data_IF_711654901468
#
_entry.id   IF_711654901468
#
_cell.length_a   1.000
_cell.length_b   1.000
_cell.length_c   1.000
_cell.angle_alpha   90.00
_cell.angle_beta   90.00
_cell.angle_gamma   90.00
#
_symmetry.space_group_name_H-M   'P 1'
#
loop_
_entity.id
_entity.type
_entity.pdbx_description
1 polymer ?
#
# COMPACT_ATOMS: atom_id res chain seq x y z
N UNK A 1 -8.34 -34.95 -71.43
CA UNK A 1 -8.13 -34.12 -72.29
C UNK A 1 -8.67 -33.20 -71.54
N UNK A 2 -8.24 -32.28 -71.26
CA UNK A 2 -7.85 -31.16 -69.78
C UNK A 2 -9.11 -29.89 -70.31
N UNK A 3 -9.63 -29.45 -69.34
CA UNK A 3 -9.85 -28.38 -69.58
C UNK A 3 -9.55 -27.42 -67.51
N UNK A 4 -8.84 -26.53 -67.56
CA UNK A 4 -8.84 -26.05 -66.28
C UNK A 4 -9.22 -24.33 -66.61
N UNK A 5 -10.54 -24.59 -65.89
CA UNK A 5 -10.99 -23.19 -65.36
C UNK A 5 -10.49 -22.60 -64.58
N UNK A 6 -10.68 -20.83 -64.62
CA UNK A 6 -9.66 -19.90 -63.53
C UNK A 6 -10.64 -19.82 -61.86
N UNK A 7 -9.75 -19.97 -61.19
CA UNK A 7 -10.07 -19.36 -60.05
C UNK A 7 -10.89 -17.79 -60.10
N UNK A 8 -12.09 -17.28 -59.14
CA UNK A 8 -11.94 -16.32 -58.65
C UNK A 8 -11.52 -15.32 -57.66
N UNK A 9 -11.15 -14.23 -58.09
CA UNK A 9 -10.62 -13.59 -56.72
C UNK A 9 -10.80 -12.96 -55.71
N UNK A 10 -10.62 -13.37 -54.56
CA UNK A 10 -11.10 -12.46 -53.19
C UNK A 10 -10.86 -11.54 -52.84
N UNK A 11 -12.04 -10.38 -53.22
CA UNK A 11 -11.20 -8.90 -52.85
C UNK A 11 -11.78 -8.84 -51.47
N UNK A 12 -10.71 -8.70 -51.20
CA UNK A 12 -10.22 -8.54 -49.15
C UNK A 12 -11.19 -7.07 -49.19
N UNK A 13 -12.20 -6.81 -48.75
CA UNK A 13 -12.41 -5.00 -48.13
C UNK A 13 -12.43 -5.38 -46.97
N UNK A 14 -11.59 -4.18 -46.05
CA UNK A 14 -11.14 -3.59 -44.55
C UNK A 14 -12.45 -3.41 -44.02
N UNK A 15 -12.76 -3.54 -43.08
CA UNK A 15 -14.17 -2.52 -42.71
C UNK A 15 -13.69 -1.24 -42.23
N UNK A 16 -13.29 -0.29 -42.99
CA UNK A 16 -13.74 1.32 -42.82
C UNK A 16 -14.28 1.58 -40.92
N UNK A 17 -13.39 1.21 -39.78
CA UNK A 17 -14.22 2.00 -38.57
C UNK A 17 -14.45 3.75 -39.09
N UNK A 18 -15.62 4.11 -39.10
CA UNK A 18 -16.00 5.71 -39.12
C UNK A 18 -15.89 6.04 -37.57
N UNK A 19 -14.98 6.78 -37.76
CA UNK A 19 -14.20 8.29 -36.83
C UNK A 19 -15.92 9.14 -35.93
N UNK A 20 -16.67 8.37 -35.36
CA UNK A 20 -17.61 9.65 -34.97
C UNK A 20 -17.91 8.93 -33.37
N UNK A 21 -17.53 9.40 -32.16
CA UNK A 21 -17.28 9.71 -30.94
C UNK A 21 -16.28 10.24 -30.17
N UNK A 22 -15.42 10.85 -30.51
CA UNK A 22 -14.43 11.79 -29.86
C UNK A 22 -15.46 12.72 -28.98
N UNK A 23 -16.11 12.77 -26.94
CA UNK A 23 -16.46 13.27 -26.59
C UNK A 23 -15.06 14.34 -26.23
N UNK A 24 -15.17 15.70 -26.36
CA UNK A 24 -13.98 16.08 -25.91
C UNK A 24 -14.38 16.34 -24.33
N UNK A 25 -12.71 15.48 -23.92
CA UNK A 25 -13.51 15.94 -22.28
C UNK A 25 -12.82 17.64 -21.72
N UNK A 26 -13.60 18.18 -21.45
CA UNK A 26 -13.55 19.70 -21.15
C UNK A 26 -12.25 19.85 -20.71
N UNK A 27 -11.40 21.13 -21.92
CA UNK A 27 -10.21 21.58 -21.28
C UNK A 27 -10.12 21.90 -19.81
N UNK A 28 -11.11 22.04 -18.61
CA UNK A 28 -11.08 22.59 -17.69
C UNK A 28 -10.71 21.12 -16.60
N UNK A 29 -10.86 20.30 -17.32
CA UNK A 29 -10.32 18.90 -16.52
C UNK A 29 -8.57 18.30 -16.80
N UNK A 30 -8.32 18.92 -17.66
CA UNK A 30 -6.66 18.98 -17.74
C UNK A 30 -6.07 19.78 -17.16
N UNK A 31 -6.06 20.99 -16.67
CA UNK A 31 -5.32 22.05 -16.09
C UNK A 31 -5.20 21.01 -14.69
N UNK A 32 -6.31 20.50 -13.95
CA UNK A 32 -6.08 20.16 -12.46
C UNK A 32 -4.53 18.24 -12.70
N UNK A 33 -4.69 18.10 -13.82
CA UNK A 33 -3.76 17.07 -14.02
C UNK A 33 -2.01 17.61 -13.60
N UNK A 34 -2.25 18.84 -14.48
CA UNK A 34 -0.67 19.37 -13.62
C UNK A 34 -0.16 19.98 -12.62
N UNK A 35 -1.11 20.09 -11.53
CA UNK A 35 -0.79 20.37 -10.21
C UNK A 35 -0.57 19.10 -9.34
N UNK A 36 0.59 18.69 -9.10
CA UNK A 36 0.88 17.53 -8.48
C UNK A 36 0.28 17.38 -7.01
N UNK A 37 -0.83 16.74 -6.61
CA UNK A 37 -0.83 17.21 -5.18
C UNK A 37 -0.23 17.59 -4.11
N UNK A 38 -0.34 18.49 -2.92
CA UNK A 38 0.53 19.04 -2.25
C UNK A 38 1.02 17.87 -1.63
N UNK A 39 1.04 16.54 -1.45
CA UNK A 39 1.25 15.87 -0.62
C UNK A 39 2.15 14.63 -1.28
N UNK A 40 2.50 15.09 -2.95
CA UNK A 40 3.23 13.89 -3.66
C UNK A 40 4.75 14.23 -3.26
N UNK A 41 5.25 14.93 -2.34
CA UNK A 41 6.74 14.79 -2.24
C UNK A 41 7.09 13.71 -1.01
N UNK A 42 5.88 13.22 -0.69
CA UNK A 42 5.67 12.49 0.65
C UNK A 42 5.63 10.74 -0.19
N UNK A 43 5.13 10.53 -1.23
CA UNK A 43 5.36 9.06 -1.94
C UNK A 43 6.29 8.41 -1.93
N UNK A 44 7.69 8.98 -2.23
CA UNK A 44 8.58 7.99 -2.19
C UNK A 44 9.07 7.76 -0.52
N UNK A 45 8.11 7.60 0.37
CA UNK A 45 8.04 6.68 1.28
C UNK A 45 8.86 5.16 1.58
N UNK A 46 9.41 4.87 2.92
CA UNK A 46 10.06 3.36 2.60
C UNK A 46 8.84 2.17 3.10
N UNK A 47 9.14 0.99 2.67
CA UNK A 47 8.46 0.07 3.06
C UNK A 47 7.38 0.10 1.15
N UNK A 48 7.99 0.13 0.38
CA UNK A 48 7.22 -0.40 -1.11
C UNK A 48 6.97 -1.87 -0.95
N UNK A 49 7.38 -2.70 -0.15
CA UNK A 49 6.68 -4.00 -0.29
C UNK A 49 6.84 -4.47 1.02
N UNK A 50 6.05 -5.54 1.12
CA UNK A 50 5.31 -5.92 2.41
C UNK A 50 5.02 -7.68 2.26
N UNK A 51 5.16 -8.07 3.92
CA UNK A 51 4.82 -9.41 3.58
C UNK A 51 3.68 -9.51 4.84
N UNK A 52 2.57 -10.31 3.81
CA UNK A 52 1.18 -10.38 4.46
C UNK A 52 1.13 -12.01 4.76
N UNK A 53 1.01 -12.09 6.29
CA UNK A 53 0.82 -13.00 7.28
C UNK A 53 -0.27 -14.16 7.02
N UNK A 54 -0.47 -15.15 7.02
CA UNK A 54 -1.66 -16.11 6.99
C UNK A 54 -2.71 -15.53 7.71
N UNK A 55 -3.86 -15.76 6.83
CA UNK A 55 -5.18 -15.19 8.28
C UNK A 55 -5.65 -15.64 9.42
N UNK A 56 -4.97 -17.03 9.73
CA UNK A 56 -4.75 -17.44 11.07
C UNK A 56 -3.82 -16.90 12.37
N UNK A 57 -3.17 -16.30 11.38
CA UNK A 57 -1.78 -15.71 12.17
C UNK A 57 -2.28 -14.55 12.35
N UNK A 58 -3.19 -13.61 11.63
CA UNK A 58 -3.65 -12.38 12.00
C UNK A 58 -4.78 -12.21 12.68
N UNK A 59 -5.60 -13.44 12.65
CA UNK A 59 -6.65 -13.45 13.68
C UNK A 59 -6.01 -13.95 15.11
N UNK A 60 -5.06 -14.30 15.42
CA UNK A 60 -4.70 -14.95 16.46
C UNK A 60 -3.82 -13.81 17.02
N UNK A 61 -3.66 -12.52 16.16
CA UNK A 61 -2.82 -11.22 16.72
C UNK A 61 -3.87 -10.06 16.90
N UNK A 62 -4.40 -10.07 16.13
CA UNK A 62 -5.66 -8.66 16.10
C UNK A 62 -7.24 -9.58 16.26
N UNK A 63 -7.71 -9.22 17.51
CA UNK A 63 -8.94 -9.95 17.90
C UNK A 63 -10.14 -8.71 17.00
N UNK A 64 -10.43 -8.81 16.14
CA UNK A 64 -11.90 -8.19 15.40
C UNK A 64 -13.24 -8.81 15.73
N UNK A 65 -14.26 -8.09 16.61
CA UNK A 65 -15.52 -8.88 16.53
C UNK A 65 -15.87 -8.99 15.61
N UNK A 66 -15.65 -8.26 13.79
CA UNK A 66 -16.53 -8.97 12.84
C UNK A 66 -15.32 -9.31 11.76
N UNK A 67 -14.86 -10.52 11.00
CA UNK A 67 -13.98 -10.63 10.13
C UNK A 67 -14.32 -10.71 8.86
N UNK A 68 -14.51 -10.19 8.02
CA UNK A 68 -14.40 -10.22 6.28
C UNK A 68 -13.45 -10.24 5.60
N UNK A 69 -12.22 -10.74 6.20
CA UNK A 69 -11.14 -10.79 5.48
C UNK A 69 -10.69 -12.53 4.71
N UNK A 70 -11.08 -12.17 3.17
CA UNK A 70 -10.98 -13.00 2.59
C UNK A 70 -9.21 -12.74 1.65
N UNK A 71 -8.09 -13.07 2.23
CA UNK A 71 -7.08 -13.02 1.26
C UNK A 71 -6.12 -14.43 1.54
N UNK A 72 -4.67 -14.45 1.06
CA UNK A 72 -3.94 -15.17 1.00
C UNK A 72 -2.23 -14.96 1.60
N UNK A 73 -1.79 -15.78 2.30
CA UNK A 73 -0.46 -15.24 2.74
C UNK A 73 0.51 -14.65 1.01
N UNK A 74 1.10 -13.66 1.16
CA UNK A 74 1.68 -13.21 -0.07
C UNK A 74 3.27 -12.73 1.13
N UNK A 75 4.06 -12.62 0.61
CA UNK A 75 5.67 -12.31 0.38
C UNK A 75 6.13 -11.37 -0.21
N UNK A 76 5.26 -10.62 -0.96
CA UNK A 76 5.48 -9.33 -1.79
C UNK A 76 4.70 -8.71 -2.56
N UNK A 77 3.62 -8.22 -1.79
CA UNK A 77 2.98 -6.91 -1.87
C UNK A 77 3.48 -5.51 -2.27
N UNK A 78 2.80 -4.87 -3.03
CA UNK A 78 3.35 -3.90 -3.60
C UNK A 78 2.26 -2.93 -3.79
N UNK A 79 2.36 -1.40 -3.60
CA UNK A 79 1.37 -0.57 -4.07
C UNK A 79 0.87 -0.78 -4.92
N UNK A 80 -0.77 -0.56 -4.68
CA UNK A 80 -1.96 -1.08 -5.37
C UNK A 80 -2.55 -2.05 -5.54
N UNK A 81 -1.80 -3.01 -4.69
CA UNK A 81 -2.36 -4.85 -4.38
C UNK A 81 -3.58 -4.19 -3.18
N UNK A 82 -4.26 -5.33 -2.65
CA UNK A 82 -4.69 -5.03 -1.51
C UNK A 82 -4.00 -6.05 -0.27
N UNK A 83 -4.26 -5.63 0.58
CA UNK A 83 -4.10 -5.87 2.36
C UNK A 83 -5.29 -5.79 3.47
N UNK A 84 -4.75 -7.05 4.14
CA UNK A 84 -5.99 -6.75 5.43
C UNK A 84 -5.98 -5.50 6.36
N UNK A 85 -6.98 -5.39 6.71
CA UNK A 85 -6.98 -3.93 7.87
C UNK A 85 -8.14 -4.05 8.57
N UNK A 86 -7.44 -3.97 10.06
CA UNK A 86 -8.62 -4.00 10.76
C UNK A 86 -9.06 -2.17 11.55
N UNK A 87 -10.07 -1.82 11.52
CA UNK A 87 -10.97 -0.90 11.53
C UNK A 87 -11.85 -0.80 12.54
N UNK A 88 -11.95 0.39 12.96
CA UNK A 88 -13.52 0.27 13.81
C UNK A 88 -14.49 1.07 12.56
N UNK A 89 -15.45 0.13 12.86
CA UNK A 89 -16.88 0.58 11.77
C UNK A 89 -18.06 0.44 13.08
N UNK A 90 -18.96 1.48 13.20
CA UNK A 90 -20.53 1.59 13.97
C UNK A 90 -19.64 0.79 15.29
N UNK A 91 -18.78 1.40 15.88
CA UNK A 91 -18.34 0.95 17.41
C UNK A 91 -17.83 -0.36 16.98
N UNK A 92 -17.64 -1.45 16.66
CA UNK A 92 -17.02 -2.38 16.95
C UNK A 92 -15.92 -2.34 15.76
N UNK A 93 -14.68 -3.32 16.43
CA UNK A 93 -13.75 -3.54 15.33
C UNK A 93 -13.91 -4.68 13.97
N UNK A 94 -13.67 -4.17 13.05
CA UNK A 94 -14.02 -5.15 11.85
C UNK A 94 -12.13 -5.31 11.11
N UNK A 95 -12.41 -6.84 10.60
CA UNK A 95 -11.16 -6.84 9.42
C UNK A 95 -11.62 -7.05 7.97
N UNK A 96 -11.02 -6.35 7.22
CA UNK A 96 -12.13 -6.00 5.93
C UNK A 96 -10.18 -6.39 5.03
N UNK A 97 -10.36 -6.39 3.84
CA UNK A 97 -9.39 -5.89 2.54
C UNK A 97 -9.60 -4.30 1.77
N UNK A 98 -8.19 -3.59 1.99
CA UNK A 98 -8.34 -2.38 1.42
C UNK A 98 -7.41 -2.45 0.36
N UNK A 99 -7.57 -1.56 -0.76
CA UNK A 99 -6.11 -1.56 -1.55
C UNK A 99 -5.08 -0.31 -0.90
N UNK A 100 -4.47 -1.19 -0.98
CA UNK A 100 -2.53 0.10 -0.56
C UNK A 100 -2.46 0.66 -1.43
N UNK A 101 -2.17 2.08 -1.24
CA UNK A 101 -2.68 3.39 -1.81
C UNK A 101 -3.80 4.03 -2.20
N UNK A 102 -3.73 5.50 -1.61
CA UNK A 102 -5.02 6.18 -0.81
C UNK A 102 -5.91 6.28 -2.62
N UNK A 103 -6.74 6.04 -2.64
CA UNK A 103 -7.79 6.31 -3.74
C UNK A 103 -8.63 7.36 -3.48
N UNK A 104 -8.91 8.75 -4.12
CA UNK A 104 -9.67 9.99 -4.02
C UNK A 104 -10.70 10.12 -5.28
N UNK A 105 -11.73 10.86 -4.44
CA UNK A 105 -12.50 11.38 -5.63
C UNK A 105 -12.44 12.34 -5.93
N UNK A 106 -12.09 12.74 -7.47
CA UNK A 106 -11.93 13.80 -8.20
C UNK A 106 -12.87 14.95 -8.11
N UNK A 107 -12.66 16.03 -8.37
CA UNK A 107 -13.19 17.43 -8.23
C UNK A 107 -14.63 17.18 -9.69
N UNK A 108 -14.05 16.56 -10.54
CA UNK A 108 -14.67 16.00 -11.90
C UNK A 108 -15.32 14.44 -11.63
N UNK A 109 -15.52 13.69 -10.41
CA UNK A 109 -16.44 12.61 -10.06
C UNK A 109 -15.89 11.59 -10.60
N UNK A 110 -14.67 11.35 -10.40
CA UNK A 110 -13.75 10.20 -11.39
C UNK A 110 -12.99 9.71 -9.70
N UNK A 111 -12.44 8.73 -9.86
CA UNK A 111 -11.53 8.15 -8.64
C UNK A 111 -10.21 8.43 -9.27
N UNK A 112 -9.15 8.60 -8.53
CA UNK A 112 -8.18 9.07 -8.98
C UNK A 112 -7.20 7.95 -7.87
N UNK A 113 -5.89 6.98 -8.59
CA UNK A 113 -5.45 6.23 -7.65
C UNK A 113 -4.06 7.13 -7.24
N UNK A 114 -4.02 7.13 -6.53
CA UNK A 114 -2.65 7.45 -5.59
C UNK A 114 -1.50 6.41 -5.41
N UNK A 115 -0.18 6.91 -6.11
CA UNK A 115 0.79 5.92 -5.02
C UNK A 115 1.43 6.20 -3.98
N UNK A 116 0.36 6.68 -3.46
CA UNK A 116 0.47 7.14 -1.87
C UNK A 116 0.53 5.91 -1.08
N UNK A 117 1.47 5.14 -0.70
CA UNK A 117 1.39 3.85 -0.40
C UNK A 117 1.88 4.12 1.12
N UNK A 118 2.16 4.92 1.49
CA UNK A 118 2.82 5.86 3.04
C UNK A 118 2.32 7.36 3.01
N UNK A 119 2.13 7.74 4.68
CA UNK A 119 2.04 9.32 4.75
C UNK A 119 3.13 9.54 6.45
N UNK A 120 4.11 10.42 6.10
CA UNK A 120 4.23 10.87 7.67
C UNK A 120 3.83 11.18 8.35
N UNK A 121 3.99 10.81 9.74
CA UNK A 121 2.88 11.06 10.78
C UNK A 121 2.90 12.88 11.35
N UNK A 122 3.56 13.36 10.76
CA UNK A 122 3.95 14.91 10.78
C UNK A 122 2.93 15.56 10.05
N UNK A 123 2.92 14.92 9.03
CA UNK A 123 1.93 15.37 7.69
C UNK A 123 0.65 15.03 8.09
N UNK A 124 0.05 14.34 8.94
CA UNK A 124 -1.43 14.29 9.70
C UNK A 124 -2.30 15.30 9.91
N UNK A 125 -0.98 16.19 10.34
CA UNK A 125 -1.55 17.82 11.03
C UNK A 125 -1.62 19.01 10.10
N UNK A 126 -0.71 19.13 8.96
CA UNK A 126 -0.45 19.81 7.86
C UNK A 126 -1.06 19.33 6.73
N UNK A 127 -1.17 18.43 5.98
CA UNK A 127 -2.03 18.25 4.76
C UNK A 127 -3.64 17.97 5.17
N UNK A 128 -4.32 19.04 4.56
CA UNK A 128 -5.91 18.83 5.03
C UNK A 128 -6.58 17.68 4.75
N UNK A 129 -6.33 16.94 3.34
CA UNK A 129 -7.10 15.65 3.26
C UNK A 129 -6.47 14.69 4.33
N UNK A 130 -5.22 14.20 4.67
CA UNK A 130 -4.74 13.50 5.79
C UNK A 130 -5.57 14.04 7.00
N UNK A 131 -5.23 15.12 7.72
CA UNK A 131 -5.84 15.90 8.53
C UNK A 131 -7.22 15.35 8.74
N UNK A 132 -8.00 15.41 7.56
CA UNK A 132 -9.76 15.14 7.56
C UNK A 132 -9.61 13.66 8.31
N UNK A 133 -9.20 12.51 7.07
CA UNK A 133 -9.11 11.40 7.41
C UNK A 133 -8.62 10.98 9.37
N UNK A 134 -7.69 11.57 9.61
CA UNK A 134 -7.14 11.95 10.96
C UNK A 134 -8.23 12.03 11.90
N UNK A 135 -8.47 13.24 11.75
CA UNK A 135 -9.72 13.86 12.89
C UNK A 135 -10.78 13.29 13.00
N UNK A 136 -11.34 12.10 11.34
CA UNK A 136 -12.56 11.42 11.68
C UNK A 136 -11.82 10.30 12.13
N UNK A 137 -11.32 9.80 12.70
CA UNK A 137 -10.72 8.48 13.03
C UNK A 137 -10.81 7.87 11.77
N UNK A 138 -10.36 7.70 10.76
CA UNK A 138 -10.32 6.73 9.93
C UNK A 138 -9.14 6.32 9.58
N UNK A 139 -8.54 5.60 11.19
CA UNK A 139 -7.57 4.94 11.54
C UNK A 139 -7.97 3.19 11.21
N UNK A 140 -6.73 2.30 10.42
CA UNK A 140 -7.01 1.11 10.57
C UNK A 140 -5.17 0.70 11.07
N UNK A 141 -5.40 -0.52 11.26
CA UNK A 141 -4.01 -1.82 11.38
C UNK A 141 -3.71 -2.27 10.11
N UNK A 142 -2.86 -2.33 9.63
CA UNK A 142 -2.27 -3.54 9.06
C UNK A 142 -1.35 -4.48 9.09
N UNK A 143 -1.67 -5.81 9.31
CA UNK A 143 -0.66 -6.43 9.91
C UNK A 143 -0.07 -6.79 8.57
N UNK A 144 1.09 -7.23 9.04
CA UNK A 144 2.75 -7.84 8.53
C UNK A 144 3.13 -8.84 9.40
N UNK A 145 4.01 -9.87 8.42
CA UNK A 145 4.89 -10.63 9.00
C UNK A 145 5.90 -9.59 8.69
N UNK A 146 6.71 -8.62 7.89
CA UNK A 146 7.50 -8.23 7.68
C UNK A 146 7.72 -7.08 6.46
N UNK A 147 8.36 -6.36 6.30
CA UNK A 147 8.52 -5.55 4.77
C UNK A 147 10.69 -5.34 4.58
N UNK A 148 10.02 -5.09 3.65
CA UNK A 148 11.78 -4.62 2.82
C UNK A 148 12.34 -3.68 2.80
N UNK A 149 13.35 -3.28 3.43
CA UNK A 149 13.80 -1.87 2.88
C UNK A 149 15.22 -2.50 2.14
N UNK A 150 15.59 -0.87 1.20
CA UNK A 150 16.57 -0.89 0.07
C UNK A 150 18.14 -0.46 0.75
N UNK A 151 19.41 -1.30 0.90
CA UNK A 151 21.17 -0.54 1.07
C UNK A 151 21.02 0.04 0.37
N UNK A 152 21.60 0.90 -0.02
CA UNK A 152 22.05 2.06 -1.32
C UNK A 152 23.55 0.89 -1.54
N UNK A 153 23.82 0.28 -2.14
CA UNK A 153 25.33 -0.31 -2.19
C UNK A 153 26.27 1.00 -3.24
N UNK A 154 27.72 0.69 -3.15
CA UNK A 154 28.39 1.55 -3.47
C UNK A 154 28.67 1.68 -5.27
N UNK A 155 28.02 0.67 -6.06
CA UNK A 155 27.96 0.57 -6.95
C UNK A 155 26.45 1.15 -7.91
N UNK A 156 25.64 1.57 -7.33
CA UNK A 156 24.35 1.54 -7.48
C UNK A 156 23.22 0.63 -7.53
N UNK A 157 23.68 -0.42 -7.04
CA UNK A 157 22.40 -1.47 -6.77
C UNK A 157 22.33 -1.38 -5.29
N UNK A 158 20.72 -1.64 -5.26
CA UNK A 158 20.39 -1.55 -3.89
C UNK A 158 19.85 -2.92 -3.43
N UNK A 159 20.38 -3.38 -2.62
CA UNK A 159 20.35 -4.81 -1.66
C UNK A 159 18.94 -4.58 -0.52
N UNK A 160 18.08 -5.49 -1.14
CA UNK A 160 17.02 -5.28 -0.42
C UNK A 160 17.37 -6.23 1.09
N UNK A 161 16.51 -5.97 2.19
CA UNK A 161 16.40 -6.45 3.59
C UNK A 161 15.57 -6.69 3.66
N UNK A 162 15.15 -7.95 4.30
CA UNK A 162 13.36 -8.14 4.91
C UNK A 162 13.88 -8.02 6.60
N UNK A 163 13.11 -7.19 7.18
CA UNK A 163 12.77 -6.84 8.06
C UNK A 163 11.36 -7.15 8.99
N UNK A 164 11.93 -7.77 9.90
CA UNK A 164 11.02 -8.43 11.15
C UNK A 164 11.27 -7.89 12.81
N UNK A 165 9.91 -8.14 13.81
CA UNK A 165 10.40 -8.29 14.82
C UNK A 165 10.73 -9.50 15.32
N UNK A 166 11.54 -9.63 16.36
CA UNK A 166 11.88 -10.71 16.86
C UNK A 166 10.89 -11.53 17.93
N UNK A 167 10.55 -12.70 17.30
CA UNK A 167 9.63 -13.86 18.37
C UNK A 167 8.11 -12.78 18.14
N UNK A 168 8.31 -12.47 17.05
CA UNK A 168 6.12 -12.47 17.04
C UNK A 168 6.47 -12.08 15.34
N UNK A 169 5.74 -13.62 14.85
CA UNK A 169 5.01 -13.72 13.76
C UNK A 169 4.66 -12.54 12.86
N UNK A 170 3.78 -11.79 13.33
CA UNK A 170 2.89 -10.44 12.81
C UNK A 170 2.76 -9.66 14.20
N UNK A 171 2.75 -8.42 13.53
CA UNK A 171 2.45 -6.80 13.91
C UNK A 171 1.65 -6.13 13.34
N UNK A 172 1.31 -5.48 13.89
CA UNK A 172 0.56 -4.45 13.47
C UNK A 172 0.83 -2.71 13.02
N UNK A 173 0.98 -2.08 11.87
CA UNK A 173 1.11 -1.45 11.42
C UNK A 173 0.38 -0.24 11.20
N UNK A 174 0.23 1.48 11.83
CA UNK A 174 -0.56 1.72 11.93
C UNK A 174 -0.75 2.50 10.71
N UNK A 175 -2.48 2.70 10.07
CA UNK A 175 -2.67 2.93 8.67
C UNK A 175 -3.51 4.39 8.91
N UNK A 176 -3.82 4.88 7.81
CA UNK A 176 -4.72 5.79 7.52
C UNK A 176 -5.82 4.87 6.10
N UNK A 177 -7.31 5.01 6.22
CA UNK A 177 -7.88 4.85 5.11
C UNK A 177 -8.62 5.88 4.81
N UNK A 178 -9.32 5.38 3.55
CA UNK A 178 -10.40 6.71 2.92
C UNK A 178 -11.14 5.45 1.75
N UNK A 179 -12.64 5.73 1.85
CA UNK A 179 -13.68 5.36 0.96
C UNK A 179 -13.85 6.64 0.29
N UNK A 180 -13.68 6.27 -0.91
CA UNK A 180 -13.70 6.88 -2.38
C UNK A 180 -15.12 6.65 -2.97
N UNK A 181 -16.20 7.24 -3.58
CA UNK A 181 -17.29 6.61 -4.10
C UNK A 181 -17.57 7.55 -5.78
N UNK A 182 -17.71 7.07 -6.85
CA UNK A 182 -17.69 7.44 -8.17
C UNK A 182 -18.08 6.85 -8.90
N UNK A 183 -19.39 7.27 -9.54
CA UNK A 183 -19.91 6.71 -11.27
C UNK A 183 -20.67 4.55 -10.35
N UNK A 184 -21.20 4.63 -9.19
CA UNK A 184 -21.62 3.24 -8.67
C UNK A 184 -20.09 2.56 -8.29
N UNK A 185 -18.82 2.61 -8.22
CA UNK A 185 -18.04 2.11 -7.77
C UNK A 185 -17.46 3.04 -6.21
N UNK A 186 -17.19 1.87 -5.42
CA UNK A 186 -16.56 2.34 -4.20
C UNK A 186 -15.53 1.42 -3.82
N UNK A 187 -14.65 1.57 -3.78
CA UNK A 187 -12.97 1.80 -3.25
C UNK A 187 -12.57 2.13 -1.47
N UNK A 188 -12.32 1.60 -1.23
CA UNK A 188 -12.14 1.28 0.37
C UNK A 188 -10.48 1.23 0.31
N UNK A 189 -9.58 1.97 0.31
CA UNK A 189 -8.13 2.27 0.38
C UNK A 189 -7.34 2.81 1.45
N UNK A 190 -5.94 2.45 2.05
CA UNK A 190 -4.96 2.75 3.32
C UNK A 190 -3.46 3.58 2.27
N UNK A 191 -3.44 4.11 3.56
CA UNK A 191 -1.98 4.01 3.33
C UNK A 191 -1.20 3.68 4.26
N UNK A 192 -0.07 3.59 4.70
CA UNK A 192 0.77 2.98 6.02
C UNK A 192 1.29 4.72 6.59
N UNK A 193 1.36 4.71 8.02
CA UNK A 193 1.95 5.48 8.88
C UNK A 193 3.17 5.41 8.70
N UNK A 194 4.10 6.41 8.84
CA UNK A 194 5.33 6.43 8.46
C UNK A 194 6.07 7.23 9.81
N UNK A 195 6.68 6.72 10.80
CA UNK A 195 7.75 7.59 11.64
C UNK A 195 9.17 7.85 11.72
N UNK A 196 9.93 8.44 12.09
CA UNK A 196 11.60 8.56 12.01
C UNK A 196 12.31 7.25 12.21
N UNK A 197 13.25 6.64 11.46
CA UNK A 197 13.58 5.66 11.35
C UNK A 197 14.57 5.43 12.84
N UNK A 198 14.34 3.76 13.48
CA UNK A 198 15.30 3.63 14.26
C UNK A 198 16.42 3.42 14.19
N UNK A 199 17.94 3.04 14.60
CA UNK A 199 18.74 2.85 14.73
C UNK A 199 19.12 1.92 13.11
N UNK A 200 18.43 0.40 13.42
CA UNK A 200 18.52 -0.64 12.44
C UNK A 200 18.06 -0.01 11.17
N UNK A 201 16.87 0.21 10.66
CA UNK A 201 16.00 0.46 9.81
C UNK A 201 16.85 1.93 9.00
N UNK A 202 17.92 2.92 10.24
CA UNK A 202 18.96 3.88 9.03
C UNK A 202 19.87 3.24 8.88
N UNK A 203 20.16 2.03 9.12
CA UNK A 203 21.51 1.60 8.71
C UNK A 203 21.45 0.96 7.60
N UNK A 204 20.04 0.61 7.10
CA UNK A 204 20.09 0.25 5.91
C UNK A 204 19.74 0.99 4.61
N UNK A 205 18.97 2.00 5.15
CA UNK A 205 18.71 2.90 4.10
C UNK A 205 18.74 4.71 5.03
N UNK A 206 19.55 5.24 4.70
CA UNK A 206 20.11 6.42 5.35
C UNK A 206 19.06 7.68 5.15
N UNK A 207 18.84 7.03 4.00
CA UNK A 207 18.12 7.98 2.25
C UNK A 207 16.92 8.57 2.99
N UNK A 208 16.00 7.82 3.16
CA UNK A 208 14.47 8.04 2.94
C UNK A 208 14.61 8.31 4.78
N UNK A 209 15.29 7.91 6.14
CA UNK A 209 14.82 8.33 7.65
C UNK A 209 13.46 7.76 8.06
N UNK A 210 12.82 6.82 7.42
CA UNK A 210 11.75 6.59 8.06
C UNK A 210 11.11 5.13 8.41
N UNK A 211 10.43 4.89 8.73
CA UNK A 211 9.64 3.40 9.18
C UNK A 211 8.05 3.47 9.31
N UNK A 212 7.95 2.19 8.70
CA UNK A 212 6.36 2.28 9.44
C UNK A 212 6.52 2.52 10.96
N UNK A 213 5.40 2.76 11.45
CA UNK A 213 4.51 2.96 12.90
C UNK A 213 4.22 1.80 13.43
N UNK A 214 5.11 0.68 13.62
CA UNK A 214 4.83 -0.47 14.17
C UNK A 214 3.90 0.06 15.83
N UNK A 215 3.18 -0.25 15.76
CA UNK A 215 2.02 -0.37 17.41
C UNK A 215 2.75 -1.35 17.90
N UNK A 216 2.13 -0.90 19.26
CA UNK A 216 2.48 -2.45 20.26
C UNK A 216 0.83 -2.77 20.62
N UNK A 217 1.14 -4.52 20.57
CA UNK A 217 -0.24 -4.90 20.43
C UNK A 217 -1.09 -4.11 21.79
N UNK A 218 -0.48 -4.07 22.69
CA UNK A 218 -1.58 -3.53 23.85
C UNK A 218 -1.79 -2.33 23.74
N UNK A 219 -1.40 -1.51 22.37
CA UNK A 219 -2.05 -0.05 22.07
C UNK A 219 -3.28 -0.21 21.30
N UNK A 220 -3.44 -1.54 20.38
CA UNK A 220 -4.28 -1.42 19.09
C UNK A 220 -5.66 -1.11 19.71
N UNK A 221 -6.20 -1.16 20.70
CA UNK A 221 -7.90 -0.87 20.91
C UNK A 221 -7.35 0.91 20.86
N UNK A 222 -6.88 1.30 21.82
CA UNK A 222 -6.46 2.80 21.89
C UNK A 222 -6.15 3.33 20.56
N UNK A 223 -5.54 2.64 19.73
CA UNK A 223 -5.06 3.03 18.38
C UNK A 223 -6.58 3.18 17.25
N UNK A 224 -7.37 2.44 17.35
CA UNK A 224 -8.82 2.27 16.79
C UNK A 224 -9.73 3.17 17.49
N UNK A 225 -9.66 3.31 18.87
CA UNK A 225 -10.93 4.06 19.02
C UNK A 225 -11.11 5.39 19.69
N UNK A 226 -9.37 5.42 20.10
CA UNK A 226 -9.32 6.39 21.11
C UNK A 226 -9.32 8.30 20.40
N UNK A 227 -9.45 9.57 20.74
CA UNK A 227 -9.29 10.78 20.03
C UNK A 227 -8.02 11.22 19.47
N UNK A 228 -7.83 11.69 18.01
CA UNK A 228 -6.96 12.06 17.37
C UNK A 228 -5.64 12.31 18.09
N UNK A 229 -5.59 13.45 19.13
CA UNK A 229 -4.59 13.32 20.09
C UNK A 229 -3.88 12.21 20.92
N UNK A 230 -4.62 11.81 21.49
CA UNK A 230 -4.10 9.94 22.18
C UNK A 230 -3.90 8.97 21.44
N UNK A 231 -4.36 8.99 20.20
CA UNK A 231 -3.66 8.35 19.11
C UNK A 231 -2.45 8.52 18.71
N UNK A 232 -2.05 9.75 18.37
CA UNK A 232 -0.88 10.59 18.30
C UNK A 232 0.57 10.06 19.12
N UNK A 233 0.18 10.15 20.38
CA UNK A 233 1.13 9.62 21.56
C UNK A 233 1.53 8.12 20.61
N UNK A 234 0.65 7.52 19.98
CA UNK A 234 1.11 6.09 20.07
C UNK A 234 2.08 5.81 18.97
N UNK A 235 2.16 6.79 18.17
CA UNK A 235 3.34 6.78 16.99
C UNK A 235 4.82 7.66 17.35
N UNK A 236 5.40 6.56 17.30
CA UNK A 236 6.72 6.39 17.32
C UNK A 236 7.71 5.46 16.67
N UNK A 237 9.20 5.43 16.94
CA UNK A 237 9.53 4.69 16.03
C UNK A 237 10.23 3.48 17.46
N UNK A 238 9.92 2.25 16.48
CA UNK A 238 9.87 0.84 17.08
C UNK A 238 11.11 0.34 17.71
N UNK A 239 11.56 -0.26 19.25
CA UNK A 239 12.83 -0.45 19.48
C UNK A 239 13.44 -1.05 18.66
N UNK A 240 14.45 -0.85 18.49
CA UNK A 240 15.68 -1.68 17.25
C UNK A 240 16.15 -2.48 17.63
N UNK A 241 16.18 -2.99 19.41
CA UNK A 241 16.83 -4.01 20.11
C UNK A 241 15.28 -5.59 20.10
N UNK A 242 13.94 -5.29 19.22
CA UNK A 242 12.78 -6.33 19.11
C UNK A 242 13.03 -6.20 17.67
N UNK A 243 13.91 -6.07 16.88
CA UNK A 243 13.83 -6.14 15.34
C UNK A 243 14.89 -6.82 14.90
N UNK A 244 14.60 -7.72 13.80
CA UNK A 244 15.94 -8.19 13.56
C UNK A 244 15.49 -8.00 11.77
N UNK A 245 17.22 -7.85 10.82
CA UNK A 245 17.10 -7.69 9.43
C UNK A 245 17.96 -8.41 9.25
N UNK A 246 17.89 -8.85 7.96
CA UNK A 246 18.92 -9.47 6.97
C UNK A 246 18.99 -9.31 5.48
N UNK A 247 19.94 -9.71 4.43
CA UNK A 247 19.84 -9.51 3.12
C UNK A 247 19.12 -10.25 2.59
N UNK A 248 18.12 -10.44 1.36
CA UNK A 248 17.45 -11.35 0.86
C UNK A 248 17.93 -10.93 -0.53
N UNK A 249 17.52 -12.09 -1.62
CA UNK A 249 17.31 -12.04 -3.13
C UNK A 249 16.74 -11.26 -3.65
N UNK A 250 17.30 -10.42 -5.05
CA UNK A 250 17.00 -9.09 -5.46
C UNK A 250 15.16 -9.18 -6.31
N UNK A 251 15.03 -10.83 -6.12
CA UNK A 251 13.87 -11.63 -7.02
C UNK A 251 12.62 -10.27 -6.26
N UNK A 252 12.83 -9.89 -5.13
CA UNK A 252 11.49 -9.15 -4.30
C UNK A 252 11.34 -7.75 -5.25
N UNK A 253 12.23 -7.17 -5.84
CA UNK A 253 11.99 -6.21 -7.17
C UNK A 253 11.08 -6.56 -8.24
N UNK A 254 10.63 -7.68 -8.35
CA UNK A 254 9.83 -8.25 -9.31
C UNK A 254 8.39 -8.62 -8.77
N UNK A 255 7.66 -8.14 -9.62
CA UNK A 255 6.44 -8.18 -8.64
C UNK A 255 5.82 -9.45 -9.14
N UNK A 256 6.69 -10.53 -10.13
CA UNK A 256 5.85 -12.09 -10.79
C UNK A 256 6.37 -13.22 -9.70
N UNK A 257 7.33 -12.58 -8.83
CA UNK A 257 7.67 -13.67 -7.30
C UNK A 257 6.91 -12.68 -6.30
N UNK A 258 6.15 -13.93 -5.91
CA UNK A 258 5.74 -13.96 -4.56
C UNK A 258 5.64 -15.39 -3.85
N UNK A 259 6.76 -16.18 -3.43
CA UNK A 259 7.01 -17.06 -2.63
C UNK A 259 7.71 -17.48 -1.41
N UNK A 260 7.63 -17.57 -0.67
CA UNK A 260 8.89 -18.38 0.65
C UNK A 260 10.15 -17.90 0.60
N UNK A 261 10.41 -18.32 -0.59
CA UNK A 261 11.94 -17.84 -1.14
C UNK A 261 12.29 -16.61 -0.60
N UNK A 262 11.54 -15.23 -0.77
CA UNK A 262 11.86 -14.18 -1.27
C UNK A 262 12.58 -13.34 0.44
N UNK A 263 11.89 -14.53 1.77
CA UNK A 263 12.24 -13.97 2.93
C UNK A 263 13.31 -14.90 3.76
N UNK A 264 14.23 -15.51 2.66
CA UNK A 264 15.19 -16.36 3.02
C UNK A 264 16.48 -15.43 3.26
N UNK A 265 17.35 -15.53 3.94
CA UNK A 265 18.49 -14.89 3.82
C UNK A 265 19.57 -15.42 2.72
N UNK A 266 20.20 -14.39 1.89
CA UNK A 266 20.89 -15.38 1.17
C UNK A 266 22.60 -14.97 1.87
N UNK A 267 23.35 -15.92 1.32
CA UNK A 267 24.66 -16.05 2.29
C UNK A 267 25.48 -14.78 1.53
N UNK A 268 26.29 -14.42 1.83
CA UNK A 268 27.32 -13.42 1.70
C UNK A 268 28.15 -13.37 1.20
#
# INVERSE_FOLDING_TARGET
MSATGPEPAVQGGSPVFSNADSKEVPLRCVRWITKRPSWHPYALGMAQRLVIPSREEVEAELSVARSWWQFSVRFNVAISQSVPVARMHERESEGVVMRWGLAQKTACGSINFTNCGSVRCDALKSVQDLHRMWTHGQRGIVPLAGFYAWQRAPAGYHQPHYVRLVNRAVFGVAALWERAEANDEVIESCALITVDANPLVTQIDPTTGQMPAILRSEDYDAWLSSGAHQAHELLGPYPHTRMVCHPVAPYVNHLEFDEPSLIRPVDR
#
